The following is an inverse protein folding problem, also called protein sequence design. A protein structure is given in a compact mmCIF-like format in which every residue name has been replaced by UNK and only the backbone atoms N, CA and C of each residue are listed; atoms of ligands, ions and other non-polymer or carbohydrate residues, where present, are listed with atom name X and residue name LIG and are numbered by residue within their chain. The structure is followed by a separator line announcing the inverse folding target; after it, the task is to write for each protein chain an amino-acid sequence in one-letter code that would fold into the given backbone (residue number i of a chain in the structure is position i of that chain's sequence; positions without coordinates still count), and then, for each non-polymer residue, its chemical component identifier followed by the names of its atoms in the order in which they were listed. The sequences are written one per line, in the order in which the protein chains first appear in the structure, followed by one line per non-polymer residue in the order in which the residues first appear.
data_IF_968912598326
#
_entry.id   IF_968912598326
#
_cell.length_a   1.000
_cell.length_b   1.000
_cell.length_c   1.000
_cell.angle_alpha   90.00
_cell.angle_beta   90.00
_cell.angle_gamma   90.00
#
_symmetry.space_group_name_H-M   'P 1'
#
loop_
_entity.id
_entity.type
_entity.pdbx_description
1 polymer ?
#
# COMPACT_ATOMS: atom_id res chain seq x y z
N UNK A 1 0.28 9.01 -5.62
CA UNK A 1 -0.12 8.04 -5.44
C UNK A 1 -1.11 7.22 -5.79
N UNK A 2 -2.24 7.90 -5.63
CA UNK A 2 -3.81 7.65 -5.83
C UNK A 2 -4.07 7.51 -7.42
N UNK A 3 -3.61 8.40 -8.25
CA UNK A 3 -3.49 7.93 -9.55
C UNK A 3 -2.71 6.93 -10.48
N UNK A 4 -1.02 6.97 -9.87
CA UNK A 4 -0.55 6.10 -10.12
C UNK A 4 -1.39 4.44 -10.21
N UNK A 5 -1.50 3.95 -8.76
CA UNK A 5 -1.70 2.98 -8.47
C UNK A 5 -3.22 2.67 -9.21
N UNK A 6 -4.46 3.81 -8.89
CA UNK A 6 -5.78 3.42 -9.61
C UNK A 6 -5.13 2.94 -11.14
N UNK A 7 -4.66 4.12 -11.94
CA UNK A 7 -4.50 4.31 -13.41
C UNK A 7 -4.12 3.47 -14.12
N UNK A 8 -2.56 2.96 -13.39
CA UNK A 8 -1.04 2.23 -14.01
C UNK A 8 -1.02 1.35 -13.03
N UNK A 9 -0.80 1.15 -11.82
CA UNK A 9 -0.54 -0.40 -11.30
C UNK A 9 -1.50 -1.34 -11.57
N UNK A 10 -2.55 -1.22 -10.89
CA UNK A 10 -3.59 -1.95 -11.31
C UNK A 10 -4.10 -2.66 -12.24
N UNK A 11 -4.03 -1.69 -13.54
CA UNK A 11 -4.81 -2.01 -14.70
C UNK A 11 -3.64 -2.70 -15.42
N UNK A 12 -2.10 -2.68 -15.44
CA UNK A 12 -1.20 -3.55 -15.49
C UNK A 12 -1.06 -4.77 -14.70
N UNK A 13 -1.39 -4.98 -13.78
CA UNK A 13 -1.64 -6.15 -13.12
C UNK A 13 -2.67 -6.78 -13.43
N UNK A 14 -4.08 -6.02 -14.20
CA UNK A 14 -5.29 -6.97 -14.73
C UNK A 14 -4.59 -7.22 -16.08
N UNK A 15 -3.61 -6.56 -16.57
CA UNK A 15 -3.23 -7.24 -18.26
C UNK A 15 -2.56 -8.21 -18.63
N UNK A 16 -1.06 -8.12 -17.42
CA UNK A 16 -0.15 -9.10 -17.24
C UNK A 16 -0.36 -10.54 -17.25
N UNK A 17 0.50 -11.42 -17.16
CA UNK A 17 0.44 -12.60 -16.56
C UNK A 17 0.60 -12.60 -15.09
N UNK A 18 -0.04 -13.82 -14.30
CA UNK A 18 0.47 -13.59 -12.67
C UNK A 18 1.99 -13.62 -12.47
N UNK A 19 3.08 -14.65 -13.53
CA UNK A 19 4.44 -15.23 -13.30
C UNK A 19 4.91 -13.77 -14.04
N UNK A 20 3.97 -12.56 -14.36
CA UNK A 20 5.25 -11.12 -14.69
C UNK A 20 5.24 -10.31 -14.01
N UNK A 21 4.82 -10.43 -12.58
CA UNK A 21 4.53 -9.57 -11.39
C UNK A 21 4.59 -9.96 -10.19
N UNK A 22 5.57 -9.51 -9.70
CA UNK A 22 5.79 -9.70 -8.05
C UNK A 22 5.32 -7.96 -7.16
N UNK A 23 3.88 -7.96 -7.29
CA UNK A 23 3.80 -6.47 -6.75
C UNK A 23 4.13 -6.51 -5.06
N UNK A 24 4.96 -5.97 -4.07
CA UNK A 24 5.01 -5.30 -2.88
C UNK A 24 4.29 -3.91 -2.90
N UNK A 25 3.50 -3.35 -2.02
CA UNK A 25 2.77 -2.25 -1.08
C UNK A 25 3.77 -2.01 -0.07
N UNK A 26 3.57 -0.77 -0.10
CA UNK A 26 4.60 -0.73 1.01
C UNK A 26 3.48 0.75 1.62
N UNK A 27 2.53 1.11 2.13
CA UNK A 27 1.80 2.11 2.88
C UNK A 27 2.43 2.67 4.27
N UNK A 28 3.06 4.00 3.44
CA UNK A 28 4.10 4.60 4.49
C UNK A 28 4.21 6.28 3.87
N UNK A 29 4.77 6.18 2.54
CA UNK A 29 5.59 7.01 1.98
C UNK A 29 6.11 7.94 2.98
N UNK A 30 5.34 9.27 2.94
CA UNK A 30 6.30 10.99 3.50
C UNK A 30 5.92 10.71 4.71
N UNK A 31 5.56 9.78 5.33
CA UNK A 31 5.56 9.93 6.99
C UNK A 31 6.35 9.40 8.02
N UNK A 32 6.83 10.15 8.94
CA UNK A 32 7.60 10.23 10.20
C UNK A 32 7.08 9.63 11.02
N UNK A 33 8.17 8.50 11.80
CA UNK A 33 7.89 8.00 12.78
C UNK A 33 8.81 8.22 14.12
N UNK A 34 7.95 8.31 15.11
CA UNK A 34 8.96 8.50 16.99
C UNK A 34 8.76 7.26 17.70
N UNK A 35 9.68 7.25 18.14
CA UNK A 35 9.15 6.36 19.65
C UNK A 35 8.94 7.19 20.67
N UNK A 36 7.72 7.19 21.42
CA UNK A 36 7.33 7.40 22.42
C UNK A 36 7.00 6.81 23.82
N UNK A 37 7.93 6.65 24.82
CA UNK A 37 7.78 5.66 25.81
C UNK A 37 7.75 4.40 25.41
N UNK A 38 8.36 3.77 23.95
CA UNK A 38 8.61 2.53 23.80
C UNK A 38 7.37 2.43 22.85
N UNK A 39 6.54 2.96 22.44
CA UNK A 39 5.77 2.69 21.36
C UNK A 39 6.08 3.91 20.37
N UNK A 40 5.99 3.69 18.92
CA UNK A 40 5.79 3.86 17.92
C UNK A 40 4.51 5.01 17.51
N UNK A 41 4.63 6.49 17.26
CA UNK A 41 4.33 7.01 16.57
C UNK A 41 4.08 7.62 15.15
N UNK A 42 3.51 7.63 14.45
CA UNK A 42 3.05 8.19 13.28
C UNK A 42 2.74 9.86 13.07
N UNK A 43 3.61 10.23 12.09
CA UNK A 43 2.77 11.54 11.53
C UNK A 43 2.89 11.98 9.81
N UNK A 44 1.79 12.01 9.51
CA UNK A 44 1.62 12.12 7.85
C UNK A 44 1.26 12.94 7.58
N UNK A 45 2.02 13.66 6.03
CA UNK A 45 1.80 15.03 5.47
C UNK A 45 0.37 15.60 5.47
N UNK A 46 -0.44 14.80 5.04
CA UNK A 46 -1.90 15.04 5.03
C UNK A 46 -2.69 14.79 5.99
N UNK A 47 -2.13 14.79 7.54
CA UNK A 47 -2.61 14.85 8.60
C UNK A 47 -3.36 13.06 9.26
N UNK A 48 -3.60 13.11 10.34
CA UNK A 48 -4.18 11.70 10.77
C UNK A 48 -5.03 10.68 10.29
N UNK A 49 -5.61 11.63 8.97
CA UNK A 49 -6.58 10.63 8.27
C UNK A 49 -6.02 9.85 7.26
N UNK A 50 -4.66 10.47 6.80
CA UNK A 50 -3.46 9.53 6.06
C UNK A 50 -2.64 8.88 6.60
N UNK A 51 -2.40 8.76 8.05
CA UNK A 51 -1.98 8.12 9.01
C UNK A 51 -3.02 6.60 9.09
N UNK A 52 -4.37 6.75 9.48
CA UNK A 52 -5.09 5.92 9.26
C UNK A 52 -5.86 5.03 8.39
N UNK A 53 -5.31 5.47 7.30
CA UNK A 53 -5.42 4.79 5.86
C UNK A 53 -4.19 4.23 5.30
N UNK A 54 -3.28 4.48 5.68
CA UNK A 54 -1.90 3.49 5.29
C UNK A 54 -2.15 2.44 6.66
N UNK A 55 -2.33 2.87 7.77
CA UNK A 55 -2.59 1.86 8.80
C UNK A 55 -3.59 0.59 8.23
N UNK A 56 -4.67 1.40 8.04
CA UNK A 56 -5.84 0.33 7.44
C UNK A 56 -5.41 -0.39 5.80
N UNK A 57 -4.44 0.04 5.10
CA UNK A 57 -4.03 -0.59 3.80
C UNK A 57 -2.87 -2.01 4.50
N UNK A 58 -2.38 -1.40 5.51
CA UNK A 58 -1.15 -1.83 5.56
C UNK A 58 -1.86 -3.52 6.84
N UNK A 59 -2.84 -3.26 7.72
CA UNK A 59 -3.91 -4.20 8.58
C UNK A 59 -4.23 -5.22 7.11
N UNK A 60 -5.12 -4.69 6.05
CA UNK A 60 -5.83 -5.03 5.28
C UNK A 60 -4.88 -6.49 4.68
N UNK A 61 -3.83 -5.38 4.09
CA UNK A 61 -2.37 -6.58 3.27
C UNK A 61 -2.24 -7.76 4.70
N UNK A 62 -1.66 -7.68 5.50
CA UNK A 62 -2.01 -8.24 6.58
C UNK A 62 -3.41 -9.79 6.71
N UNK A 63 -4.19 -8.90 7.12
CA UNK A 63 -5.39 -10.21 7.19
C UNK A 63 -5.38 -10.99 6.09
N UNK A 64 -5.53 -10.37 4.66
CA UNK A 64 -5.96 -10.81 4.00
C UNK A 64 -4.45 -11.69 2.91
N UNK A 65 -3.49 -11.37 2.98
CA UNK A 65 -2.09 -12.53 3.08
C UNK A 65 -2.10 -12.24 1.23
N UNK A 66 -2.57 -12.45 0.94
CA UNK A 66 -1.99 -12.74 -0.63
C UNK A 66 -2.87 -11.63 -1.48
N UNK A 67 -1.77 -10.99 -2.69
CA UNK A 67 -2.22 -9.77 -3.46
C UNK A 67 -3.32 -9.69 -4.38
N UNK A 68 -3.78 -11.08 -4.75
CA UNK A 68 -5.10 -11.10 -5.56
C UNK A 68 -6.71 -10.68 -4.61
N UNK A 69 -6.27 -10.63 -2.87
CA UNK A 69 -7.44 -10.47 -2.07
C UNK A 69 -7.46 -9.09 -1.31
N UNK A 70 -6.40 -8.80 -1.38
CA UNK A 70 -6.36 -6.95 -1.07
C UNK A 70 -6.24 -5.97 -2.10
N UNK A 71 -5.51 -6.22 -3.24
CA UNK A 71 -4.90 -5.42 -3.95
C UNK A 71 -6.83 -4.53 -5.03
N UNK A 72 -7.27 -5.64 -5.27
CA UNK A 72 -8.91 -5.37 -5.66
C UNK A 72 -9.45 -4.58 -4.40
N UNK A 73 -9.27 -4.61 -3.01
CA UNK A 73 -9.63 -4.02 -1.98
C UNK A 73 -8.82 -2.28 -2.44
N UNK A 74 -7.95 -2.29 -1.99
CA UNK A 74 -7.19 -0.78 -2.46
C UNK A 74 -7.20 -0.31 -3.46
N UNK A 75 -7.58 -1.16 -4.27
CA UNK A 75 -7.83 -0.29 -5.75
C UNK A 75 -9.38 0.41 -5.77
N UNK A 76 -9.81 -0.42 -4.48
CA UNK A 76 -11.55 0.58 -4.19
C UNK A 76 -11.08 1.90 -3.15
N UNK A 77 -10.39 1.21 -2.47
CA UNK A 77 -10.44 2.77 -1.41
C UNK A 77 -9.86 3.87 -1.80
N UNK A 78 -8.97 3.57 -2.89
CA UNK A 78 -8.14 4.68 -3.46
C UNK A 78 -8.52 4.94 -4.45
N UNK A 79 -9.68 4.64 -5.09
CA UNK A 79 -10.66 4.92 -6.34
C UNK A 79 -11.51 5.79 -5.61
N UNK A 80 -11.79 5.69 -4.02
CA UNK A 80 -12.76 6.44 -3.23
C UNK A 80 -12.55 7.91 -2.98
N UNK A 81 -13.79 9.02 -2.22
CA UNK A 81 -13.54 9.95 -1.96
C UNK A 81 -12.50 9.89 -0.69
N UNK A 82 -12.76 8.66 0.09
CA UNK A 82 -11.68 8.65 1.72
C UNK A 82 -11.73 7.07 2.10
N UNK A 83 -10.12 7.01 1.68
CA UNK A 83 -9.99 5.39 2.36
C UNK A 83 -10.42 5.07 3.48
N UNK A 84 -10.58 5.68 4.44
CA UNK A 84 -11.50 5.47 5.94
C UNK A 84 -12.54 5.41 6.06
N UNK A 85 -13.49 5.78 5.29
CA UNK A 85 -14.90 5.68 4.65
C UNK A 85 -15.54 4.63 4.29
N UNK A 86 -14.47 4.46 2.95
CA UNK A 86 -15.07 3.13 2.17
C UNK A 86 -14.50 1.78 2.27
N UNK A 87 -14.00 1.39 3.20
CA UNK A 87 -13.46 0.37 3.61
C UNK A 87 -14.30 -0.70 3.72
N UNK A 88 -15.50 -0.59 4.68
CA UNK A 88 -16.46 -1.62 4.19
C UNK A 88 -17.44 -2.07 3.04
N UNK A 89 -17.90 -0.91 2.35
CA UNK A 89 -18.27 -1.14 0.80
C UNK A 89 -17.28 -2.03 0.00
N UNK A 90 -15.71 -1.45 0.14
CA UNK A 90 -14.97 -2.13 -0.59
C UNK A 90 -14.82 -3.57 -0.40
N UNK A 91 -14.74 -3.93 1.17
CA UNK A 91 -15.16 -5.46 1.37
C UNK A 91 -15.75 -5.89 0.88
N UNK A 92 -17.25 -5.36 1.38
CA UNK A 92 -18.25 -6.07 0.55
C UNK A 92 -18.13 -6.54 -0.88
N UNK A 93 -17.64 -5.57 -1.43
CA UNK A 93 -17.67 -5.75 -3.24
C UNK A 93 -16.52 -6.80 -3.09
N UNK A 94 -15.23 -6.64 -2.73
CA UNK A 94 -14.04 -7.80 -3.32
C UNK A 94 -13.37 -8.88 -2.15
N UNK A 95 -13.76 -8.47 -0.87
CA UNK A 95 -13.89 -9.57 -0.24
C UNK A 95 -14.37 -9.65 0.97
N UNK A 96 -15.58 -10.27 0.79
CA UNK A 96 -16.95 -10.04 1.96
C UNK A 96 -16.28 -11.16 2.56
N UNK A 97 -15.89 -11.95 2.62
CA UNK A 97 -15.18 -12.80 3.27
C UNK A 97 -14.25 -12.56 4.48
N UNK A 98 -13.59 -11.47 4.29
CA UNK A 98 -12.60 -11.19 5.32
C UNK A 98 -13.43 -10.28 6.59
N UNK A 99 -12.73 -11.14 7.70
CA UNK A 99 -13.02 -10.43 8.73
C UNK A 99 -12.52 -9.24 9.35
N UNK A 100 -13.76 -8.47 9.04
CA UNK A 100 -13.66 -7.15 9.43
C UNK A 100 -13.13 -6.60 10.83
N UNK A 101 -13.67 -7.51 11.47
CA UNK A 101 -13.39 -7.02 13.27
C UNK A 101 -11.91 -7.10 13.47
N UNK A 102 -11.16 -8.45 12.78
CA UNK A 102 -9.68 -8.89 12.66
C UNK A 102 -8.83 -7.51 11.98
N UNK A 103 -9.36 -6.92 10.87
CA UNK A 103 -9.13 -5.95 10.57
C UNK A 103 -8.90 -4.32 11.37
N UNK A 104 -10.16 -4.28 11.99
CA UNK A 104 -10.57 -3.32 12.95
C UNK A 104 -9.45 -3.48 14.30
N UNK A 105 -9.01 -4.53 14.84
CA UNK A 105 -8.19 -5.09 15.88
C UNK A 105 -7.13 -4.67 15.40
N UNK A 106 -6.68 -5.49 14.49
CA UNK A 106 -5.28 -4.51 13.89
C UNK A 106 -4.85 -3.27 13.70
N UNK A 107 -5.57 -2.76 12.91
CA UNK A 107 -5.82 -0.82 12.96
C UNK A 107 -5.84 -0.45 14.46
N UNK A 108 -6.66 -0.79 15.50
CA UNK A 108 -6.38 -0.19 17.11
C UNK A 108 -5.09 -0.73 17.78
N UNK A 109 -4.70 -1.97 17.33
CA UNK A 109 -3.75 -3.03 18.12
C UNK A 109 -2.27 -2.82 18.26
N UNK A 110 -1.10 -3.23 18.36
CA UNK A 110 0.22 -3.52 18.47
C UNK A 110 0.48 -4.22 17.05
N UNK A 111 -0.05 -5.48 16.58
CA UNK A 111 0.11 -5.34 15.26
C UNK A 111 0.26 -4.73 14.20
N UNK A 112 -0.43 -3.06 14.02
CA UNK A 112 -1.01 -2.23 13.19
C UNK A 112 0.13 -1.58 13.44
N UNK A 113 0.66 -1.21 14.64
CA UNK A 113 1.98 -0.05 14.57
C UNK A 113 3.09 -0.78 14.55
N UNK A 114 3.42 -2.56 14.71
CA UNK A 114 4.39 -2.88 14.03
C UNK A 114 4.58 -3.08 12.56
N UNK A 115 3.08 -3.19 12.08
CA UNK A 115 3.60 -3.01 10.73
C UNK A 115 3.50 -1.90 9.63
N UNK A 116 3.18 -0.80 10.20
CA UNK A 116 3.73 0.36 10.15
C UNK A 116 5.23 0.95 10.42
N UNK A 117 5.76 0.89 11.15
CA UNK A 117 6.85 0.63 11.43
C UNK A 117 7.78 -0.38 10.94
N UNK A 118 7.54 -1.16 10.62
CA UNK A 118 8.05 -2.10 9.49
C UNK A 118 8.13 -1.31 8.18
N UNK A 119 6.84 -1.14 7.95
CA UNK A 119 6.78 -0.11 6.43
C UNK A 119 7.61 1.08 6.43
N UNK A 120 8.02 1.50 7.71
CA UNK A 120 9.26 2.84 7.90
C UNK A 120 10.21 2.26 7.73
N UNK A 121 10.78 1.02 8.26
CA UNK A 121 12.33 0.81 8.10
C UNK A 121 12.65 0.27 6.67
N UNK A 122 11.58 -0.58 5.87
CA UNK A 122 11.33 -0.81 4.69
C UNK A 122 11.39 0.65 3.29
N UNK A 123 11.31 1.52 3.81
CA UNK A 123 10.58 2.76 3.01
C UNK A 123 12.04 3.48 3.66
N UNK A 124 12.80 3.65 4.62
CA UNK A 124 14.32 4.51 4.80
C UNK A 124 15.27 3.50 4.67
N UNK A 125 15.23 2.08 3.87
CA UNK A 125 15.87 1.31 3.51
C UNK A 125 16.38 1.34 1.97
N UNK A 126 15.59 2.13 1.06
CA UNK A 126 15.36 2.79 0.16
C UNK A 126 17.04 3.19 -0.52
N UNK A 127 17.65 2.09 -1.60
CA UNK A 127 18.96 3.47 -2.33
C UNK A 127 19.15 3.45 -3.25
N UNK A 128 18.43 4.51 -3.64
CA UNK A 128 18.82 6.18 -3.27
C UNK A 128 17.26 6.27 -1.91
N UNK A 129 17.49 6.93 -0.99
CA UNK A 129 16.40 7.48 -0.53
C UNK A 129 15.63 8.30 -1.37
N UNK A 130 14.08 7.47 -1.08
CA UNK A 130 13.28 8.24 -2.45
C UNK A 130 13.00 9.93 -1.80
N UNK A 131 12.36 10.88 -2.58
CA UNK A 131 12.66 11.73 -3.33
C UNK A 131 11.37 12.70 -3.17
N UNK A 132 10.48 11.56 -3.14
CA UNK A 132 9.08 11.80 -4.02
C UNK A 132 8.03 11.03 -3.17
N UNK A 133 6.57 10.81 -3.77
CA UNK A 133 6.20 9.66 -3.76
C UNK A 133 4.55 10.06 -4.59
N UNK A 134 4.42 8.66 -5.67
CA UNK A 134 4.88 7.37 -5.50
C UNK A 134 6.30 7.12 -5.12
N UNK A 135 6.63 6.42 -5.17
CA UNK A 135 8.22 5.93 -5.16
C UNK A 135 8.53 4.13 -5.74
N UNK A 136 8.38 4.16 -7.19
CA UNK A 136 8.53 3.18 -7.84
C UNK A 136 10.10 2.42 -7.88
N UNK A 137 10.06 1.27 -7.38
CA UNK A 137 11.35 0.21 -7.45
C UNK A 137 10.87 -0.60 -8.44
N UNK A 138 11.26 -1.32 -9.58
CA UNK A 138 11.31 -2.47 -10.31
C UNK A 138 13.04 -3.11 -10.60
N UNK A 139 12.96 -4.29 -10.01
CA UNK A 139 13.98 -5.25 -10.21
C UNK A 139 14.93 -4.95 -9.37
N UNK A 140 14.98 -3.91 -8.21
CA UNK A 140 15.53 -3.17 -6.86
C UNK A 140 16.24 -2.27 -7.31
N UNK A 141 15.67 -1.59 -8.83
CA UNK A 141 16.39 -0.24 -8.88
C UNK A 141 14.99 1.08 -9.01
N UNK A 142 15.07 1.65 -8.77
CA UNK A 142 14.24 3.08 -8.68
C UNK A 142 13.83 3.27 -10.32
N UNK A 143 12.42 3.21 -10.44
CA UNK A 143 12.35 3.02 -12.25
C UNK A 143 11.36 5.02 -12.34
N UNK A 144 11.08 5.80 -13.22
CA UNK A 144 10.46 6.72 -13.43
C UNK A 144 9.53 5.57 -14.61
N UNK A 145 8.44 4.99 -13.94
CA UNK A 145 7.81 4.61 -14.34
C UNK A 145 6.10 5.37 -14.79
N UNK A 146 5.70 6.20 -14.19
CA UNK A 146 4.66 6.86 -14.20
C UNK A 146 4.50 7.46 -15.46
N UNK A 147 5.23 7.43 -16.61
CA UNK A 147 4.51 7.53 -17.60
C UNK A 147 4.20 6.52 -18.09
N UNK A 148 4.71 5.00 -18.12
CA UNK A 148 4.05 3.91 -18.89
C UNK A 148 4.64 2.44 -18.22
N UNK A 149 4.17 2.10 -17.00
CA UNK A 149 4.37 0.95 -15.90
C UNK A 149 4.22 -0.28 -16.94
N UNK A 150 2.87 -0.38 -17.96
CA UNK A 150 2.95 -1.75 -18.52
C UNK A 150 4.16 -1.72 -19.67
N UNK A 151 4.64 -0.72 -20.42
CA UNK A 151 5.32 -1.01 -21.41
C UNK A 151 7.18 -1.19 -21.01
N UNK A 152 7.44 -0.52 -19.94
CA UNK A 152 8.59 -0.70 -19.22
C UNK A 152 8.56 -2.36 -18.65
N UNK A 153 7.08 -2.91 -17.89
CA UNK A 153 7.52 -4.12 -17.24
C UNK A 153 7.33 -5.33 -18.68
N UNK A 154 6.71 -4.89 -19.66
CA UNK A 154 7.24 -6.09 -20.93
C UNK A 154 8.34 -6.07 -21.70
N UNK A 155 9.15 -4.85 -21.80
CA UNK A 155 10.52 -4.55 -22.18
C UNK A 155 11.69 -5.40 -20.97
N UNK A 156 11.56 -5.46 -20.00
CA UNK A 156 12.55 -5.97 -18.66
C UNK A 156 11.77 -7.84 -18.47
N UNK A 157 10.29 -7.71 -19.33
CA UNK A 157 10.65 -9.64 -18.87
C UNK A 157 11.21 -10.56 -20.40
N UNK A 158 11.91 -11.38 -20.01
CA UNK A 158 12.82 -12.08 -20.32
C UNK A 158 12.01 -13.69 -20.75
#
# INVERSE_FOLDING_TARGET
CREFLVLKLFPTWLLLPAEMLNITLVPYGNAQERNVSGKWNFECQHGPEECLGNMIEACLMHEAKNLSSYFPVIFCLESGSSVTKNLEACLQIYAPELDRGRIAACVQGDTGTALMHHNAQLTEALDPPHQYVPWIVINGLQAQAEASLLGLVCSLYQ
#
